data_IF_032353259215
#
_entry.id   IF_032353259215
#
_cell.length_a   1.000
_cell.length_b   1.000
_cell.length_c   1.000
_cell.angle_alpha   90.00
_cell.angle_beta   90.00
_cell.angle_gamma   90.00
#
_symmetry.space_group_name_H-M   'P 1'
#
loop_
_entity.id
_entity.type
_entity.pdbx_description
1 polymer ?
#
# COMPACT_ATOMS: atom_id res chain seq x y z
N UNK A 1 -3.33 -20.45 -5.94
CA UNK A 1 -4.57 -19.21 -6.61
C UNK A 1 -4.21 -18.41 -5.87
N UNK A 2 -3.91 -17.08 -6.52
CA UNK A 2 -3.94 -15.58 -5.87
C UNK A 2 -5.66 -15.46 -5.78
N UNK A 3 -6.31 -15.80 -5.07
CA UNK A 3 -7.81 -14.90 -5.05
C UNK A 3 -8.73 -15.10 -3.54
N UNK A 4 -8.15 -14.66 -2.89
CA UNK A 4 -8.84 -14.27 -1.67
C UNK A 4 -9.62 -12.70 -1.90
N UNK A 5 -9.50 -11.97 -2.60
CA UNK A 5 -10.41 -10.75 -3.15
C UNK A 5 -11.41 -11.05 -4.34
N UNK A 6 -13.13 -10.65 -4.13
CA UNK A 6 -13.58 -10.94 -5.15
C UNK A 6 -13.48 -11.04 -6.50
N UNK A 7 -13.16 -11.77 -7.53
CA UNK A 7 -13.07 -12.40 -8.72
C UNK A 7 -13.70 -11.39 -9.49
N UNK A 8 -15.17 -10.42 -9.12
CA UNK A 8 -15.80 -9.24 -9.59
C UNK A 8 -15.16 -8.23 -9.98
N UNK A 9 -14.56 -7.79 -8.07
CA UNK A 9 -13.66 -6.41 -8.12
C UNK A 9 -12.55 -6.21 -9.41
N UNK A 10 -11.78 -7.82 -9.25
CA UNK A 10 -10.44 -7.57 -9.73
C UNK A 10 -10.74 -7.50 -11.67
N UNK A 11 -11.78 -8.24 -11.93
CA UNK A 11 -12.17 -7.93 -13.21
C UNK A 11 -12.31 -6.79 -13.89
N UNK A 12 -13.06 -5.72 -13.32
CA UNK A 12 -13.45 -4.66 -13.29
C UNK A 12 -12.03 -3.56 -13.33
N UNK A 13 -10.55 -4.08 -12.67
CA UNK A 13 -9.71 -3.20 -12.61
C UNK A 13 -8.04 -3.83 -13.22
N UNK A 14 -8.40 -5.33 -13.48
CA UNK A 14 -7.18 -6.12 -14.59
C UNK A 14 -8.14 -6.73 -15.23
N UNK A 15 -7.66 -7.04 -16.69
CA UNK A 15 -7.76 -7.95 -17.10
C UNK A 15 -6.56 -9.42 -16.56
N UNK A 16 -7.77 -10.86 -16.93
CA UNK A 16 -7.07 -12.14 -16.95
C UNK A 16 -5.41 -12.33 -16.25
N UNK A 17 -5.21 -11.87 -17.76
CA UNK A 17 -3.78 -12.05 -18.25
C UNK A 17 -2.89 -11.02 -17.07
N UNK A 18 -3.60 -9.85 -17.32
CA UNK A 18 -2.52 -8.92 -16.08
C UNK A 18 -2.73 -9.14 -14.62
N UNK A 19 -3.48 -9.60 -14.19
CA UNK A 19 -3.58 -10.52 -12.84
C UNK A 19 -3.05 -11.69 -12.77
N UNK A 20 -2.63 -12.92 -13.82
CA UNK A 20 -1.71 -13.62 -13.45
C UNK A 20 -0.31 -13.15 -14.07
N UNK A 21 0.15 -12.30 -14.52
CA UNK A 21 1.74 -11.61 -14.82
C UNK A 21 1.57 -11.06 -13.36
N UNK A 22 0.90 -10.48 -12.49
CA UNK A 22 1.10 -9.83 -11.50
C UNK A 22 1.47 -11.20 -10.28
N UNK A 23 0.60 -11.91 -10.30
CA UNK A 23 0.71 -13.08 -9.42
C UNK A 23 1.81 -13.76 -9.37
N UNK A 24 2.08 -13.81 -10.83
CA UNK A 24 3.53 -15.10 -10.88
C UNK A 24 4.70 -14.05 -10.59
N UNK A 25 4.64 -12.67 -10.26
CA UNK A 25 5.87 -11.91 -9.52
C UNK A 25 5.32 -11.98 -8.29
N UNK A 26 4.39 -12.30 -7.57
CA UNK A 26 4.70 -12.33 -5.84
C UNK A 26 4.62 -14.01 -5.41
N UNK A 27 4.64 -14.69 -6.35
CA UNK A 27 4.60 -16.39 -5.98
C UNK A 27 6.21 -16.54 -6.50
N UNK A 28 6.88 -15.56 -7.43
CA UNK A 28 7.99 -15.91 -7.55
C UNK A 28 9.06 -15.53 -6.63
N UNK A 29 10.07 -16.23 -6.71
CA UNK A 29 11.55 -16.25 -5.95
C UNK A 29 12.11 -14.84 -5.95
N UNK A 30 11.54 -13.96 -6.06
CA UNK A 30 11.62 -12.82 -5.88
C UNK A 30 11.31 -11.84 -4.33
N UNK A 31 9.72 -12.36 -4.28
CA UNK A 31 8.88 -12.32 -3.06
C UNK A 31 9.62 -12.58 -1.87
N UNK A 32 9.68 -11.81 -0.98
CA UNK A 32 10.38 -12.19 0.72
C UNK A 32 8.87 -12.03 1.49
N UNK A 33 8.61 -13.10 2.32
CA UNK A 33 7.66 -13.03 2.80
C UNK A 33 7.57 -12.34 4.28
N UNK A 34 6.68 -11.29 4.53
CA UNK A 34 6.75 -10.69 5.68
C UNK A 34 7.49 -9.60 5.37
N UNK A 35 8.37 -9.03 4.38
CA UNK A 35 9.06 -7.58 3.79
C UNK A 35 8.40 -7.18 3.10
N UNK A 36 6.89 -7.10 3.24
CA UNK A 36 6.34 -6.06 2.61
C UNK A 36 6.09 -4.65 3.08
N UNK A 37 5.84 -3.42 2.39
CA UNK A 37 5.76 -2.18 3.07
C UNK A 37 4.65 -1.74 1.81
N UNK A 38 3.41 -1.20 2.82
CA UNK A 38 2.54 -0.44 2.11
C UNK A 38 2.79 0.95 2.52
N UNK A 39 2.18 1.66 1.96
CA UNK A 39 2.43 3.62 2.66
C UNK A 39 1.06 4.46 2.01
N UNK A 40 0.89 5.65 2.54
CA UNK A 40 -0.11 6.94 2.39
C UNK A 40 0.64 7.94 2.81
N UNK A 41 0.48 9.03 1.61
CA UNK A 41 0.37 10.00 1.76
C UNK A 41 1.59 10.79 2.33
N UNK A 42 2.44 9.43 2.01
CA UNK A 42 4.21 10.61 2.01
C UNK A 42 5.07 9.82 0.78
N UNK A 43 5.58 11.21 0.20
CA UNK A 43 6.44 11.04 -1.39
C UNK A 43 7.22 9.74 -1.65
N UNK A 44 6.79 9.17 -2.64
CA UNK A 44 8.08 7.94 -3.01
C UNK A 44 8.80 7.78 -3.27
N UNK A 45 9.69 8.94 -3.17
CA UNK A 45 11.14 8.65 -3.12
C UNK A 45 11.19 8.89 -1.67
N UNK A 46 11.05 8.96 -0.48
CA UNK A 46 10.95 8.90 0.91
C UNK A 46 10.45 7.11 1.01
N UNK A 47 9.19 6.56 0.60
CA UNK A 47 9.24 5.59 0.88
C UNK A 47 10.19 4.64 0.30
N UNK A 48 10.51 4.42 -0.96
CA UNK A 48 11.49 3.70 -1.49
C UNK A 48 12.66 3.62 -0.74
N UNK A 49 13.21 4.85 -0.90
CA UNK A 49 14.78 5.15 0.46
C UNK A 49 14.44 4.30 1.93
N UNK A 50 13.34 4.03 2.49
CA UNK A 50 13.05 3.76 3.84
C UNK A 50 13.06 2.29 3.34
N UNK A 51 12.04 1.84 2.41
CA UNK A 51 12.14 -0.08 2.22
C UNK A 51 13.42 -0.21 1.80
N UNK A 52 14.41 0.20 0.63
CA UNK A 52 15.37 -0.23 0.50
C UNK A 52 16.35 -0.20 1.99
N UNK A 53 16.57 0.26 2.52
CA UNK A 53 17.30 0.62 3.86
C UNK A 53 17.03 -0.05 4.98
N UNK A 54 16.16 -0.75 4.74
CA UNK A 54 15.04 -2.13 5.45
C UNK A 54 14.95 -3.18 5.05
N UNK A 55 15.65 -3.08 3.45
CA UNK A 55 15.63 -4.74 2.64
C UNK A 55 14.12 -5.14 2.63
N UNK A 56 13.15 -3.86 2.53
CA UNK A 56 11.73 -3.97 2.60
C UNK A 56 11.30 -4.05 1.12
N UNK A 57 9.69 -4.43 -0.06
CA UNK A 57 9.79 -4.17 -0.70
C UNK A 57 7.91 -3.40 -0.78
N UNK A 58 8.32 -2.49 -1.76
CA UNK A 58 7.07 -1.85 -2.04
C UNK A 58 6.32 -2.52 -3.19
N UNK A 59 4.98 -2.21 -3.28
CA UNK A 59 3.97 -2.74 -4.60
C UNK A 59 5.03 -2.97 -5.80
N UNK A 60 5.88 -1.73 -6.25
CA UNK A 60 6.49 -1.41 -7.12
C UNK A 60 8.08 -2.04 -7.28
N UNK A 61 8.44 -2.51 -6.08
CA UNK A 61 9.48 -3.36 -5.79
C UNK A 61 8.78 -4.51 -6.47
N UNK A 62 8.06 -4.99 -5.76
CA UNK A 62 7.48 -6.83 -5.69
C UNK A 62 7.33 -7.01 -7.27
N UNK A 63 6.50 -5.94 -7.85
CA UNK A 63 6.59 -6.24 -9.69
C UNK A 63 7.43 -5.79 -10.48
N UNK A 64 8.50 -5.60 -9.81
CA UNK A 64 9.57 -5.26 -10.53
C UNK A 64 9.40 -5.23 -12.25
N UNK A 65 10.24 -5.93 -12.75
CA UNK A 65 10.38 -5.07 -14.48
C UNK A 65 9.08 -5.00 -14.98
N UNK A 66 7.57 -5.26 -14.53
CA UNK A 66 5.96 -4.94 -14.58
C UNK A 66 6.41 -3.10 -14.50
N UNK A 67 7.17 -2.70 -13.99
CA UNK A 67 7.17 -1.22 -13.39
C UNK A 67 8.40 -0.12 -13.59
N UNK A 68 9.49 -0.83 -14.05
CA UNK A 68 10.37 -0.32 -15.16
C UNK A 68 10.53 0.36 -16.37
N UNK A 69 10.47 1.69 -16.35
CA UNK A 69 9.50 2.44 -17.77
C UNK A 69 9.82 1.79 -19.13
N UNK A 70 10.99 1.53 -19.74
CA UNK A 70 11.65 0.86 -20.73
C UNK A 70 11.91 -0.30 -20.52
N UNK A 71 11.32 -1.48 -19.77
CA UNK A 71 11.13 -2.67 -19.90
C UNK A 71 10.06 -3.07 -21.04
N UNK A 72 10.30 -4.06 -21.90
CA UNK A 72 9.42 -4.58 -22.77
C UNK A 72 8.01 -5.49 -21.77
N UNK A 73 8.37 -5.31 -20.83
CA UNK A 73 7.13 -5.77 -19.77
C UNK A 73 6.15 -5.15 -19.37
N UNK A 74 6.66 -3.85 -19.52
CA UNK A 74 5.82 -2.84 -18.46
C UNK A 74 4.95 -2.19 -19.39
N UNK A 75 3.60 -2.13 -19.08
CA UNK A 75 2.64 -1.91 -20.25
C UNK A 75 2.03 -0.44 -20.04
N UNK A 76 2.91 0.49 -18.90
CA UNK A 76 2.48 1.87 -18.87
C UNK A 76 2.58 2.35 -19.99
N UNK A 77 3.23 2.85 -20.97
CA UNK A 77 3.27 3.21 -22.84
C UNK A 77 2.23 2.62 -23.46
N UNK A 78 1.39 1.57 -22.91
CA UNK A 78 0.66 1.36 -23.80
C UNK A 78 -0.77 1.33 -23.26
N UNK A 79 -0.88 2.46 -22.67
CA UNK A 79 -2.34 2.39 -21.58
C UNK A 79 -2.42 3.48 -21.44
N UNK A 80 -3.89 3.90 -21.39
CA UNK A 80 -4.21 5.40 -21.23
C UNK A 80 -4.35 5.32 -19.27
N UNK A 81 -4.14 6.96 -19.48
CA UNK A 81 -4.20 7.30 -18.03
C UNK A 81 -4.84 6.31 -16.98
N UNK A 82 -6.55 6.01 -17.70
CA UNK A 82 -7.29 6.01 -17.02
C UNK A 82 -7.28 4.46 -16.67
N UNK A 83 -7.02 3.74 -17.61
CA UNK A 83 -5.99 2.39 -17.85
C UNK A 83 -5.41 1.83 -17.08
N UNK A 84 -4.04 2.64 -16.78
CA UNK A 84 -3.01 2.54 -16.18
C UNK A 84 -3.50 2.50 -14.84
N UNK A 85 -4.41 3.95 -14.40
CA UNK A 85 -5.19 3.70 -12.61
C UNK A 85 -5.67 2.44 -12.39
N UNK A 86 -6.45 1.83 -13.59
CA UNK A 86 -7.55 0.55 -13.10
C UNK A 86 -6.47 -0.27 -12.71
N UNK A 87 -5.51 -0.66 -13.69
CA UNK A 87 -3.96 -1.52 -13.56
C UNK A 87 -3.07 -1.69 -11.75
N UNK A 88 -2.99 -0.01 -11.85
CA UNK A 88 -2.63 -0.15 -10.15
C UNK A 88 -3.92 0.06 -9.24
N UNK A 89 -4.99 -0.44 -9.24
CA UNK A 89 -5.90 -0.78 -8.31
C UNK A 89 -5.94 -2.12 -8.32
N UNK A 90 -5.83 -2.79 -8.89
CA UNK A 90 -5.88 -4.33 -9.36
C UNK A 90 -4.46 -4.87 -9.15
N UNK A 91 -3.37 -3.77 -9.35
CA UNK A 91 -1.98 -4.51 -8.52
C UNK A 91 -2.11 -4.20 -7.36
N UNK A 92 -2.39 -3.14 -6.83
CA UNK A 92 -2.37 -3.08 -5.20
C UNK A 92 -3.64 -3.96 -4.58
N UNK A 93 -4.77 -4.23 -4.99
CA UNK A 93 -5.38 -5.20 -4.42
C UNK A 93 -4.82 -6.93 -4.41
N UNK A 94 -4.43 -6.93 -5.61
CA UNK A 94 -3.85 -8.03 -5.61
C UNK A 94 -2.58 -8.37 -4.06
N UNK A 95 -1.80 -7.31 -4.44
CA UNK A 95 -0.67 -7.08 -3.28
C UNK A 95 -0.77 -7.17 -1.70
N UNK A 96 -1.91 -6.63 -1.42
CA UNK A 96 -2.69 -6.65 -0.39
C UNK A 96 -3.30 -8.13 -0.19
N UNK A 97 -3.51 -8.67 -0.60
CA UNK A 97 -3.92 -9.88 -0.92
C UNK A 97 -3.10 -10.74 -0.85
N UNK A 98 -2.07 -10.88 -1.24
CA UNK A 98 -1.26 -11.88 -1.26
C UNK A 98 0.26 -11.81 0.48
N UNK A 99 0.15 -10.36 0.64
CA UNK A 99 0.45 -10.01 1.81
C UNK A 99 -0.34 -10.70 3.22
N UNK A 100 -2.51 -10.39 2.93
CA UNK A 100 -2.99 -10.96 3.94
C UNK A 100 -3.01 -12.67 3.86
N UNK A 101 -2.46 -13.31 3.40
CA UNK A 101 -2.56 -14.61 3.09
C UNK A 101 -1.34 -15.23 3.58
N UNK A 102 -0.15 -14.16 3.98
CA UNK A 102 0.92 -14.58 5.02
C UNK A 102 1.00 -14.48 6.38
N UNK A 103 -0.48 -13.52 6.40
CA UNK A 103 -1.44 -13.55 8.16
C UNK A 103 -0.08 -13.09 9.10
N UNK A 104 0.98 -12.02 8.46
CA UNK A 104 1.67 -11.48 9.19
C UNK A 104 1.95 -10.06 9.92
N UNK A 105 2.83 -9.83 10.22
CA UNK A 105 2.50 -7.93 10.45
C UNK A 105 3.34 -7.59 9.38
N UNK A 106 2.06 -6.50 8.73
CA UNK A 106 2.20 -5.09 7.92
C UNK A 106 2.94 -4.44 8.38
N UNK A 107 4.37 -3.86 7.86
CA UNK A 107 3.88 -2.24 7.96
C UNK A 107 3.75 -1.15 6.60
N UNK A 108 3.21 0.25 7.16
CA UNK A 108 2.62 0.90 6.61
C UNK A 108 3.26 2.29 6.96
N UNK A 109 4.57 2.74 5.78
CA UNK A 109 4.93 4.46 5.62
C UNK A 109 3.43 5.64 5.59
N UNK A 110 3.56 6.11 6.64
CA UNK A 110 2.69 7.37 6.48
C UNK A 110 2.99 8.75 7.24
N UNK A 111 2.22 9.92 7.01
CA UNK A 111 2.48 10.81 7.64
C UNK A 111 2.32 11.08 8.89
N UNK A 112 2.73 11.39 9.90
CA UNK A 112 3.02 11.40 11.40
C UNK A 112 1.13 11.90 11.40
N UNK A 113 1.04 10.86 13.07
CA UNK A 113 -0.09 12.28 13.48
C UNK A 113 -0.04 13.49 13.57
N UNK A 114 -1.24 13.93 13.68
CA UNK A 114 -2.43 13.55 14.04
C UNK A 114 -3.32 13.21 12.25
N UNK A 115 -3.04 13.81 11.57
CA UNK A 115 -3.52 13.31 9.96
C UNK A 115 -2.41 12.17 9.07
N UNK A 116 -3.13 10.89 9.55
CA UNK A 116 -2.02 9.97 9.23
C UNK A 116 -2.24 9.77 7.81
N UNK A 117 -3.48 9.69 7.60
CA UNK A 117 -3.90 9.24 6.38
C UNK A 117 -4.72 10.57 5.62
N UNK A 118 -5.51 10.53 4.26
CA UNK A 118 -6.37 11.80 3.74
C UNK A 118 -7.66 11.89 4.42
N UNK A 119 -8.01 12.67 4.98
CA UNK A 119 -9.16 13.17 5.93
C UNK A 119 -10.11 12.61 4.86
N UNK A 120 -10.23 13.05 3.84
CA UNK A 120 -11.26 12.69 2.59
C UNK A 120 -11.47 11.08 2.24
N UNK A 121 -10.33 10.34 2.34
CA UNK A 121 -10.34 8.87 2.51
C UNK A 121 -9.69 9.09 0.33
N UNK A 122 -9.83 7.50 0.06
CA UNK A 122 -9.92 7.43 -1.46
C UNK A 122 -8.66 7.46 -1.96
N UNK A 123 -7.77 7.43 -1.12
CA UNK A 123 -6.64 6.69 -1.34
C UNK A 123 -6.33 5.13 -1.65
N UNK A 124 -5.44 4.87 -2.37
CA UNK A 124 -5.42 3.22 -2.67
C UNK A 124 -5.24 2.49 -1.22
N UNK A 125 -4.26 2.81 -0.27
CA UNK A 125 -4.65 2.21 0.95
C UNK A 125 -5.59 2.28 1.35
N UNK A 126 -6.56 3.39 1.77
CA UNK A 126 -7.58 3.35 2.68
C UNK A 126 -8.50 2.42 1.84
N UNK A 127 -9.23 2.91 0.36
CA UNK A 127 -10.09 2.38 -0.13
C UNK A 127 -10.34 1.04 -0.76
N UNK A 128 -9.19 0.37 -0.52
CA UNK A 128 -8.60 -1.10 -1.40
C UNK A 128 -7.92 -1.80 -0.59
N UNK A 129 -6.20 -1.46 0.06
CA UNK A 129 -5.45 -2.12 0.59
C UNK A 129 -5.76 -2.58 2.02
N UNK A 130 -6.14 -1.34 2.70
CA UNK A 130 -6.86 -1.76 4.45
C UNK A 130 -7.74 -2.56 4.09
N UNK A 131 -8.96 -2.45 3.63
CA UNK A 131 -10.05 -3.60 4.12
C UNK A 131 -9.65 -4.68 4.08
N UNK A 132 -8.93 -5.40 2.85
CA UNK A 132 -8.00 -6.47 2.57
C UNK A 132 -7.17 -7.00 3.41
N UNK A 133 -6.46 -5.85 4.28
CA UNK A 133 -5.49 -5.98 5.00
C UNK A 133 -6.22 -6.94 6.39
N UNK A 134 -7.40 -6.05 6.89
CA UNK A 134 -8.05 -6.29 7.91
C UNK A 134 -9.25 -7.54 7.77
N UNK A 135 -9.11 -8.84 6.96
CA UNK A 135 -9.83 -9.34 6.26
C UNK A 135 -11.79 -9.21 5.74
N UNK A 136 -11.77 -7.92 5.63
CA UNK A 136 -13.22 -6.89 5.35
C UNK A 136 -13.51 -7.11 3.89
N UNK A 137 -12.01 -7.34 2.81
CA UNK A 137 -12.70 -8.06 1.09
C UNK A 137 -11.64 -9.08 1.53
N UNK A 138 -11.70 -10.22 2.01
CA UNK A 138 -11.08 -11.89 1.32
C UNK A 138 -11.25 -12.63 2.43
N UNK A 139 -10.95 -14.11 2.66
CA UNK A 139 -10.57 -15.23 3.44
C UNK A 139 -9.28 -14.60 4.81
N UNK A 140 -8.56 -13.49 4.29
CA UNK A 140 -7.46 -14.13 4.75
C UNK A 140 -7.20 -12.27 5.60
N UNK A 141 -6.90 -12.12 6.54
CA UNK A 141 -6.10 -10.96 7.11
C UNK A 141 -4.80 -11.15 7.59
N UNK A 142 -4.00 -10.12 7.91
CA UNK A 142 -3.05 -9.86 8.66
C UNK A 142 -3.48 -9.87 10.21
N UNK A 143 -2.18 -10.52 10.94
CA UNK A 143 -1.67 -9.96 12.41
C UNK A 143 -2.36 -9.32 12.63
N UNK A 144 -1.04 -8.06 12.16
CA UNK A 144 -1.45 -6.60 12.77
C UNK A 144 -0.61 -5.95 11.75
N UNK A 145 -1.15 -4.53 12.23
CA UNK A 145 -1.24 -3.16 11.22
C UNK A 145 -0.22 -2.61 12.04
N UNK A 146 1.12 -1.94 11.47
CA UNK A 146 1.88 -1.05 12.08
C UNK A 146 2.38 0.59 11.40
N UNK A 147 2.36 1.33 11.84
CA UNK A 147 2.72 2.50 11.34
C UNK A 147 4.07 3.45 11.49
N UNK A 148 4.93 3.55 10.70
CA UNK A 148 5.86 4.55 10.49
C UNK A 148 6.03 5.43 10.26
N UNK A 149 7.05 6.48 10.79
CA UNK A 149 6.59 7.87 10.00
C UNK A 149 8.38 8.29 9.66
N UNK A 150 9.17 7.48 8.70
CA UNK A 150 10.24 8.37 8.37
C UNK A 150 10.65 9.80 8.31
N UNK A 151 9.40 10.61 7.93
CA UNK A 151 9.80 12.06 7.81
C UNK A 151 10.27 12.76 9.13
N UNK A 152 9.65 12.18 10.23
CA UNK A 152 9.85 12.88 11.95
C UNK A 152 11.15 12.35 12.31
N UNK A 153 12.35 13.34 12.45
CA UNK A 153 13.62 13.03 13.15
C UNK A 153 13.25 12.74 14.31
N UNK A 154 14.09 11.40 14.56
CA UNK A 154 13.74 10.58 15.73
C UNK A 154 12.78 9.49 15.82
N UNK A 155 11.79 9.20 15.23
CA UNK A 155 11.06 8.22 15.26
C UNK A 155 10.93 7.69 13.75
N UNK A 156 11.99 7.51 12.65
CA UNK A 156 11.99 7.61 11.73
C UNK A 156 12.01 5.34 11.61
N UNK A 157 12.41 5.16 12.98
CA UNK A 157 12.23 3.47 13.22
C UNK A 157 11.35 3.23 13.91
N UNK A 158 10.31 4.27 14.47
CA UNK A 158 9.74 4.01 15.73
C UNK A 158 8.33 3.28 15.13
N UNK A 159 7.97 2.09 15.13
CA UNK A 159 6.86 1.34 14.87
C UNK A 159 5.91 1.10 15.79
N UNK A 160 4.32 1.77 15.65
CA UNK A 160 3.33 1.26 17.00
C UNK A 160 2.46 0.82 15.91
N UNK A 161 1.51 -0.03 16.91
CA UNK A 161 0.32 -0.77 16.30
C UNK A 161 -0.69 0.34 15.89
N UNK A 162 -1.79 -0.04 14.57
CA UNK A 162 -2.69 0.38 14.49
C UNK A 162 -4.78 -0.22 14.22
N UNK A 163 -3.86 -1.49 14.43
CA UNK A 163 -4.87 -2.86 14.26
C UNK A 163 -4.30 -3.90 14.57
N UNK A 164 -5.03 -5.22 15.22
CA UNK A 164 -6.55 -4.95 15.71
C UNK A 164 -6.45 -3.76 16.88
N UNK A 165 -5.43 -3.15 17.81
CA UNK A 165 -5.52 -2.60 18.81
C UNK A 165 -4.31 -0.64 18.00
N UNK A 166 -5.23 0.39 18.61
CA UNK A 166 -4.20 1.75 18.34
C UNK A 166 -3.75 2.08 19.37
N UNK A 167 -2.37 1.82 19.47
CA UNK A 167 -1.76 2.61 19.93
C UNK A 167 -1.14 3.93 19.63
N UNK A 168 -1.62 4.69 18.58
CA UNK A 168 -1.22 6.15 18.39
C UNK A 168 -1.28 6.68 19.80
N UNK A 169 -1.86 6.80 20.57
CA UNK A 169 -1.61 7.61 22.07
C UNK A 169 0.29 7.66 22.65
N UNK A 170 0.50 6.17 22.29
CA UNK A 170 2.38 6.12 22.79
C UNK A 170 2.55 6.89 21.69
N UNK A 171 2.75 6.72 20.91
CA UNK A 171 3.43 7.45 19.19
C UNK A 171 3.56 9.10 19.91
N UNK A 172 2.27 9.47 20.05
CA UNK A 172 2.05 10.92 20.15
C UNK A 172 2.53 11.42 21.39
N UNK A 173 2.79 10.58 22.60
CA UNK A 173 3.41 11.31 24.16
C UNK A 173 5.03 10.96 23.78
N UNK A 174 5.31 10.62 22.79
CA UNK A 174 6.93 10.18 22.62
C UNK A 174 7.00 11.63 21.36
N UNK A 175 6.16 11.98 20.30
CA UNK A 175 6.71 12.56 19.67
C UNK A 175 5.96 13.96 19.07
N UNK A 176 4.97 14.14 19.92
CA UNK A 176 4.21 15.64 20.09
C UNK A 176 4.81 16.64 19.65
N UNK A 177 5.98 17.20 19.95
CA UNK A 177 6.79 17.97 19.59
C UNK A 177 7.34 18.03 18.08
N UNK A 178 7.98 16.76 18.17
CA UNK A 178 8.72 16.14 16.48
C UNK A 178 7.64 16.41 15.50
N UNK A 179 6.26 16.16 15.53
CA UNK A 179 5.05 15.66 14.87
C UNK A 179 5.18 16.92 13.82
N UNK A 180 4.62 18.09 14.91
CA UNK A 180 4.49 19.54 14.63
C UNK A 180 5.57 20.01 13.58
N UNK A 181 6.67 19.63 13.58
CA UNK A 181 7.75 20.18 12.50
C UNK A 181 7.99 19.54 11.43
N UNK A 182 7.38 18.23 11.33
CA UNK A 182 7.12 17.70 10.06
C UNK A 182 6.58 18.15 9.04
N UNK A 183 6.89 17.99 7.37
CA UNK A 183 5.88 18.61 6.80
C UNK A 183 4.59 17.52 6.29
N UNK A 184 3.71 18.74 6.53
CA UNK A 184 2.41 18.43 6.20
C UNK A 184 2.28 17.69 4.46
N UNK A 185 1.37 16.80 4.68
CA UNK A 185 0.45 15.82 3.73
C UNK A 185 -0.30 16.81 2.89
N UNK A 186 0.25 16.84 1.45
CA UNK A 186 -0.69 17.68 0.68
C UNK A 186 -1.84 16.85 0.14
N UNK A 187 -2.74 16.38 0.36
CA UNK A 187 -3.64 15.69 0.20
C UNK A 187 -4.45 16.22 -1.11
N UNK A 188 -4.44 15.01 -1.63
CA UNK A 188 -5.91 15.11 -2.99
C UNK A 188 -6.84 14.88 -2.72
N UNK A 189 -7.90 15.85 -2.95
CA UNK A 189 -9.02 15.51 -3.18
C UNK A 189 -9.82 14.44 -3.80
N UNK A 190 -10.03 13.51 -3.22
CA UNK A 190 -11.15 12.26 -4.53
C UNK A 190 -11.96 13.43 -5.24
N UNK A 191 -11.89 12.79 -6.51
CA UNK A 191 -12.67 13.01 -7.61
C UNK A 191 -14.08 12.37 -7.42
N UNK A 192 -15.16 12.99 -7.47
CA UNK A 192 -16.78 12.25 -7.06
C UNK A 192 -16.66 11.38 -7.77
N UNK A 193 -17.23 9.88 -7.21
CA UNK A 193 -17.81 8.80 -8.11
C UNK A 193 -18.36 9.36 -8.55
N UNK A 194 -18.85 9.28 -10.25
CA UNK A 194 -20.37 9.85 -11.15
C UNK A 194 -21.23 8.81 -10.84
N UNK A 195 -21.84 8.61 -10.23
CA UNK A 195 -23.30 7.99 -10.27
C UNK A 195 -23.14 7.07 -11.28
N UNK A 196 -23.20 6.18 -11.83
CA UNK A 196 -23.51 5.07 -13.03
C UNK A 196 -25.16 5.30 -12.94
N UNK A 197 -26.01 6.24 -13.89
CA UNK A 197 -26.98 6.21 -14.34
C UNK A 197 -27.47 4.89 -14.83
#
# INVERSE_FOLDING_TARGET
MCSSVGIEYLHQELTTAEAIQICERFQGTAWRPGRQVMWSGVPRAIVQQWADAHGMQTLTTAMGPLMVHDHPQCRQLHKSKQRWSRYMHGASALFASHIAQDGGTVTVVTSPPPERFNPHGGTNYQAIEDPILKGERGSCCVKKIELVHPTVPGAEEFCYEIWPEDETDSWTAKFAKASKSAPHPQWKHPKPRRARL
#
